data_IF_223687544708
#
_entry.id   IF_223687544708
#
_cell.length_a   1.000
_cell.length_b   1.000
_cell.length_c   1.000
_cell.angle_alpha   90.00
_cell.angle_beta   90.00
_cell.angle_gamma   90.00
#
_symmetry.space_group_name_H-M   'P 1'
#
loop_
_entity.id
_entity.type
_entity.pdbx_description
1 polymer ?
#
# COMPACT_ATOMS: atom_id res chain seq x y z
N UNK A 1 -28.06 8.03 -26.22
CA UNK A 1 -27.09 7.02 -25.39
C UNK A 1 -25.51 6.84 -26.39
N UNK A 2 -24.21 7.55 -25.75
CA UNK A 2 -23.18 7.09 -26.53
C UNK A 2 -22.95 5.44 -26.12
N UNK A 3 -23.47 4.65 -26.51
CA UNK A 3 -22.53 3.68 -26.22
C UNK A 3 -21.23 3.25 -25.88
N UNK A 4 -20.38 3.76 -24.96
CA UNK A 4 -18.78 3.50 -24.92
C UNK A 4 -18.40 1.93 -25.07
N UNK A 5 -17.40 1.01 -25.71
CA UNK A 5 -17.26 0.23 -25.74
C UNK A 5 -16.74 -0.09 -24.40
N UNK A 6 -17.08 -1.74 -23.72
CA UNK A 6 -16.55 -1.85 -22.27
C UNK A 6 -15.26 -2.67 -22.55
N UNK A 7 -14.27 -2.88 -21.69
CA UNK A 7 -12.72 -4.12 -21.70
C UNK A 7 -13.87 -5.58 -21.66
N UNK A 8 -14.63 -5.71 -21.26
CA UNK A 8 -15.18 -6.94 -21.24
C UNK A 8 -16.07 -7.18 -22.65
N UNK A 9 -16.33 -6.36 -23.62
CA UNK A 9 -16.88 -6.37 -24.72
C UNK A 9 -15.98 -6.52 -25.55
N UNK A 10 -14.83 -5.77 -25.41
CA UNK A 10 -13.79 -6.11 -26.19
C UNK A 10 -12.73 -7.44 -25.92
N UNK A 11 -13.11 -7.75 -25.08
CA UNK A 11 -12.25 -9.31 -24.39
C UNK A 11 -12.94 -10.32 -25.50
N UNK A 12 -14.32 -10.31 -25.19
CA UNK A 12 -15.37 -11.22 -25.71
C UNK A 12 -15.54 -11.46 -27.39
N UNK A 13 -15.34 -10.09 -27.79
CA UNK A 13 -14.93 -10.13 -29.10
C UNK A 13 -13.56 -10.67 -29.46
N UNK A 14 -12.87 -9.87 -28.91
CA UNK A 14 -11.55 -10.70 -29.63
C UNK A 14 -11.26 -12.18 -29.23
N UNK A 15 -12.15 -13.13 -28.38
CA UNK A 15 -11.87 -14.36 -28.11
C UNK A 15 -12.90 -15.06 -29.63
N UNK A 16 -13.80 -14.20 -29.88
CA UNK A 16 -14.63 -14.86 -30.77
C UNK A 16 -13.94 -14.78 -31.88
N UNK A 17 -12.99 -13.22 -31.80
CA UNK A 17 -12.19 -13.55 -33.36
C UNK A 17 -10.88 -14.22 -33.66
N UNK A 18 -10.71 -14.97 -32.20
CA UNK A 18 -9.78 -15.94 -31.83
C UNK A 18 -10.07 -16.73 -32.59
N UNK A 19 -11.66 -17.38 -32.77
CA UNK A 19 -11.95 -19.06 -33.10
C UNK A 19 -12.31 -18.59 -34.55
N UNK A 20 -12.72 -17.67 -34.93
CA UNK A 20 -12.58 -16.96 -36.15
C UNK A 20 -11.29 -16.95 -37.24
N UNK A 21 -10.22 -16.53 -36.95
CA UNK A 21 -9.02 -17.22 -37.44
C UNK A 21 -8.95 -18.21 -37.80
N UNK A 22 -9.08 -19.61 -36.72
CA UNK A 22 -8.82 -21.06 -36.98
C UNK A 22 -9.28 -21.11 -38.51
N UNK A 23 -10.33 -20.70 -39.05
CA UNK A 23 -10.82 -20.72 -40.78
C UNK A 23 -10.04 -19.94 -41.31
N UNK A 24 -8.78 -19.44 -41.32
CA UNK A 24 -8.33 -18.83 -42.13
C UNK A 24 -7.56 -20.16 -43.44
N UNK A 25 -7.38 -19.77 -44.43
CA UNK A 25 -7.05 -21.49 -45.04
C UNK A 25 -5.35 -20.83 -45.15
N UNK A 26 -4.98 -19.74 -45.42
CA UNK A 26 -3.83 -19.52 -45.44
C UNK A 26 -2.90 -20.10 -44.13
N UNK A 27 -1.89 -20.75 -43.99
CA UNK A 27 -1.29 -21.28 -43.01
C UNK A 27 -0.94 -19.99 -41.76
N UNK A 28 0.29 -19.33 -43.11
CA UNK A 28 0.75 -18.05 -42.45
C UNK A 28 0.48 -16.98 -42.18
N UNK A 29 -0.93 -16.61 -42.81
CA UNK A 29 -1.88 -15.45 -42.17
C UNK A 29 -2.62 -16.17 -41.30
N UNK A 30 -2.98 -17.22 -40.70
CA UNK A 30 -3.68 -17.63 -39.62
C UNK A 30 -3.08 -17.40 -38.40
N UNK A 31 -1.46 -18.26 -38.53
CA UNK A 31 -0.68 -17.77 -37.51
C UNK A 31 -0.45 -16.27 -37.19
N UNK A 32 0.13 -15.76 -38.07
CA UNK A 32 -0.43 -14.04 -37.82
C UNK A 32 -1.58 -13.73 -37.17
N UNK A 33 -2.15 -13.62 -37.48
CA UNK A 33 -3.53 -13.36 -36.85
C UNK A 33 -3.79 -13.61 -35.42
N UNK A 34 -3.95 -15.17 -34.92
CA UNK A 34 -3.65 -15.60 -33.68
C UNK A 34 -2.74 -14.76 -33.29
N UNK A 35 -1.37 -15.08 -33.46
CA UNK A 35 -0.50 -14.61 -32.50
C UNK A 35 -0.93 -13.27 -32.00
N UNK A 36 -1.59 -12.20 -32.91
CA UNK A 36 -1.33 -10.63 -32.48
C UNK A 36 -3.17 -10.51 -31.64
N UNK A 37 -3.90 -11.51 -32.19
CA UNK A 37 -5.20 -11.66 -30.90
C UNK A 37 -4.72 -12.03 -29.76
N UNK A 38 -4.16 -13.22 -29.25
CA UNK A 38 -3.55 -14.02 -28.19
C UNK A 38 -2.57 -12.59 -28.06
N UNK A 39 -1.61 -12.12 -28.38
CA UNK A 39 -1.19 -10.70 -27.09
C UNK A 39 -1.97 -9.63 -26.76
N UNK A 40 -2.87 -9.49 -27.81
CA UNK A 40 -4.12 -8.47 -27.53
C UNK A 40 -4.59 -8.92 -26.20
N UNK A 41 -5.36 -10.30 -26.34
CA UNK A 41 -5.93 -10.84 -25.16
C UNK A 41 -4.91 -10.69 -23.89
N UNK A 42 -3.91 -11.01 -24.14
CA UNK A 42 -2.94 -11.71 -22.96
C UNK A 42 -2.71 -9.71 -22.50
N UNK A 43 -2.62 -8.92 -22.98
CA UNK A 43 -2.65 -7.47 -22.92
C UNK A 43 -3.64 -6.79 -21.67
N UNK A 44 -5.22 -7.43 -22.33
CA UNK A 44 -6.48 -6.85 -21.41
C UNK A 44 -6.17 -7.73 -20.07
N UNK A 45 -5.94 -9.27 -20.24
CA UNK A 45 -5.75 -9.55 -18.51
C UNK A 45 -4.86 -9.15 -17.79
N UNK A 46 -3.41 -8.81 -18.23
CA UNK A 46 -2.74 -8.18 -17.35
C UNK A 46 -3.32 -6.44 -17.06
N UNK A 47 -3.94 -6.03 -18.15
CA UNK A 47 -4.80 -4.59 -17.73
C UNK A 47 -6.01 -4.93 -16.13
N UNK A 48 -6.66 -5.50 -16.60
CA UNK A 48 -7.89 -6.16 -15.81
C UNK A 48 -7.15 -6.63 -14.51
N UNK A 49 -6.23 -7.26 -14.31
CA UNK A 49 -5.53 -7.63 -13.12
C UNK A 49 -5.19 -6.35 -12.67
N UNK A 50 -3.86 -5.61 -13.13
CA UNK A 50 -3.59 -4.63 -12.43
C UNK A 50 -4.55 -3.61 -12.06
N UNK A 51 -5.97 -3.26 -12.38
CA UNK A 51 -6.93 -2.45 -11.94
C UNK A 51 -7.17 -2.93 -10.60
N UNK A 52 -7.34 -4.55 -10.54
CA UNK A 52 -7.92 -5.69 -9.12
C UNK A 52 -6.81 -4.84 -8.28
N UNK A 53 -5.69 -5.25 -8.19
CA UNK A 53 -4.64 -4.71 -7.58
C UNK A 53 -4.63 -3.50 -6.96
N UNK A 54 -5.15 -2.43 -7.57
CA UNK A 54 -4.77 -1.23 -7.48
C UNK A 54 -6.57 -0.76 -5.89
N UNK A 55 -7.13 -1.45 -6.68
CA UNK A 55 -8.69 -1.41 -5.60
C UNK A 55 -8.42 -2.51 -4.79
N UNK A 56 -7.67 -3.77 -4.70
CA UNK A 56 -6.87 -3.81 -3.10
C UNK A 56 -6.20 -3.55 -2.53
N UNK A 57 -5.55 -2.52 -2.99
CA UNK A 57 -4.40 -1.73 -2.23
C UNK A 57 -5.58 -0.68 -2.21
N UNK A 58 -5.85 -0.04 -2.58
CA UNK A 58 -7.00 1.37 -2.31
C UNK A 58 -7.76 0.85 -0.93
N UNK A 59 -8.55 -0.53 -0.96
CA UNK A 59 -9.45 -1.19 0.42
C UNK A 59 -8.58 -0.94 1.46
N UNK A 60 -6.91 -0.92 1.61
CA UNK A 60 -6.50 -1.28 3.18
C UNK A 60 -6.72 0.18 3.58
N UNK A 61 -7.67 0.51 4.23
CA UNK A 61 -7.83 1.89 4.67
C UNK A 61 -6.35 1.86 5.98
N UNK A 62 -5.77 2.70 5.61
CA UNK A 62 -4.56 2.86 6.84
C UNK A 62 -5.35 3.33 7.66
N UNK A 63 -5.37 2.47 8.68
CA UNK A 63 -5.72 2.83 10.09
C UNK A 63 -4.37 3.47 11.16
N UNK A 64 -4.08 5.00 10.92
CA UNK A 64 -3.61 5.67 11.77
C UNK A 64 -3.80 5.08 13.24
N UNK A 65 -2.79 4.77 13.64
CA UNK A 65 -3.26 3.91 15.47
C UNK A 65 -3.19 5.29 16.26
N UNK A 66 -3.99 5.51 16.84
CA UNK A 66 -4.24 6.67 17.25
C UNK A 66 -3.27 6.23 18.69
N UNK A 67 -2.70 7.44 18.68
CA UNK A 67 -1.60 7.78 19.92
C UNK A 67 -2.06 7.39 21.50
N UNK A 68 -1.73 6.30 22.02
CA UNK A 68 -2.46 5.85 23.53
C UNK A 68 -1.27 6.59 24.46
N UNK A 69 -1.78 8.28 24.87
CA UNK A 69 -0.92 8.23 25.98
C UNK A 69 -2.11 7.32 26.99
N UNK A 70 -1.42 6.60 27.58
CA UNK A 70 -1.08 5.45 28.94
C UNK A 70 -1.77 6.68 29.74
N UNK A 71 -3.17 7.22 29.86
CA UNK A 71 -3.41 7.91 31.44
C UNK A 71 -3.66 6.87 32.35
N UNK A 72 -2.75 6.23 33.43
CA UNK A 72 -3.32 5.68 34.57
C UNK A 72 -4.12 6.91 35.30
N UNK A 73 -5.02 7.03 35.37
CA UNK A 73 -5.81 7.49 36.53
C UNK A 73 -5.67 7.16 37.71
N UNK A 74 -4.94 8.05 39.07
CA UNK A 74 -4.75 8.06 40.12
C UNK A 74 -4.26 6.93 40.78
N UNK A 75 -3.33 6.71 42.19
CA UNK A 75 -3.51 8.10 43.17
C UNK A 75 -2.37 7.84 44.11
N UNK A 76 -1.80 8.95 44.13
CA UNK A 76 -0.85 8.69 45.44
C UNK A 76 0.81 8.84 45.64
N UNK A 77 1.33 9.95 46.51
CA UNK A 77 2.93 9.98 47.02
C UNK A 77 3.99 9.02 46.64
N UNK A 78 4.72 10.48 45.92
CA UNK A 78 5.88 10.51 46.81
C UNK A 78 7.20 11.64 45.82
N UNK A 79 7.01 12.26 46.12
CA UNK A 79 8.55 13.26 45.94
C UNK A 79 9.42 12.40 46.56
N UNK A 80 11.22 12.65 45.52
CA UNK A 80 11.52 13.32 46.17
C UNK A 80 12.58 14.03 44.98
N UNK A 81 13.14 15.02 45.23
CA UNK A 81 14.55 15.57 45.52
C UNK A 81 15.38 15.27 43.60
N UNK A 82 15.31 16.70 43.76
CA UNK A 82 16.36 17.06 42.65
C UNK A 82 17.82 16.23 42.54
N UNK A 83 18.38 15.68 41.74
CA UNK A 83 19.14 15.16 41.58
C UNK A 83 20.14 15.49 39.77
N UNK A 84 20.91 15.90 39.62
CA UNK A 84 21.75 16.29 39.04
C UNK A 84 22.09 15.31 38.56
N UNK A 85 21.68 14.24 37.58
CA UNK A 85 21.71 13.08 37.22
C UNK A 85 22.24 13.26 35.62
N UNK A 86 23.52 13.52 34.87
CA UNK A 86 24.59 12.80 34.16
C UNK A 86 23.23 12.12 33.18
N UNK A 87 22.48 11.39 33.43
CA UNK A 87 21.47 10.27 33.01
C UNK A 87 19.93 10.51 32.68
N UNK A 88 19.29 9.86 32.09
CA UNK A 88 17.86 10.08 31.53
C UNK A 88 17.38 9.83 32.86
N UNK A 89 16.69 9.97 33.56
CA UNK A 89 15.55 8.64 34.40
C UNK A 89 14.39 7.98 33.90
N UNK A 90 14.27 8.46 32.93
CA UNK A 90 13.39 7.07 31.91
C UNK A 90 13.89 6.57 31.12
N UNK A 91 15.18 6.03 30.23
CA UNK A 91 16.03 5.50 29.19
C UNK A 91 17.04 5.35 29.69
N UNK A 92 17.82 5.89 30.79
CA UNK A 92 19.46 5.50 31.14
C UNK A 92 20.10 5.74 30.39
N UNK A 93 20.05 6.57 29.42
CA UNK A 93 20.93 7.42 28.17
C UNK A 93 21.95 8.71 29.09
N UNK A 94 23.07 9.28 29.21
CA UNK A 94 23.61 10.10 29.11
C UNK A 94 23.00 11.07 28.42
N UNK A 95 22.76 12.09 29.38
CA UNK A 95 21.66 13.11 29.18
C UNK A 95 22.70 14.55 29.87
N UNK A 96 23.08 14.79 28.34
CA UNK A 96 23.46 16.47 28.43
C UNK A 96 22.78 17.53 29.27
N UNK A 97 23.66 18.38 30.02
CA UNK A 97 22.69 19.14 31.71
C UNK A 97 22.39 20.78 30.43
N UNK A 98 23.10 21.09 29.05
CA UNK A 98 22.46 22.11 28.30
C UNK A 98 21.21 22.22 27.70
N UNK A 99 20.66 20.87 27.39
CA UNK A 99 18.80 21.05 27.28
C UNK A 99 18.34 20.38 28.43
N UNK A 100 16.92 21.21 28.78
CA UNK A 100 16.11 20.45 29.25
C UNK A 100 14.98 19.54 29.50
N UNK A 101 15.69 19.23 28.06
CA UNK A 101 14.86 17.75 27.68
C UNK A 101 15.70 16.30 27.13
N UNK A 102 15.19 15.66 27.52
CA UNK A 102 16.31 13.98 27.13
C UNK A 102 16.08 13.82 25.08
N UNK A 103 17.15 14.19 24.76
CA UNK A 103 17.08 13.83 23.07
C UNK A 103 17.02 12.81 22.30
N UNK A 104 16.82 11.32 23.35
CA UNK A 104 16.47 9.98 22.87
C UNK A 104 14.95 9.88 23.24
N UNK A 105 14.59 9.96 24.22
CA UNK A 105 13.49 9.72 24.86
C UNK A 105 12.17 10.87 25.02
N UNK A 106 12.60 11.93 24.97
CA UNK A 106 11.96 13.66 25.25
C UNK A 106 11.93 13.51 26.70
N UNK A 107 11.66 12.75 27.41
CA UNK A 107 11.93 13.29 29.00
C UNK A 107 12.14 14.53 29.56
N UNK A 108 11.33 15.68 30.04
CA UNK A 108 11.23 16.70 30.43
C UNK A 108 11.96 16.73 31.83
N UNK A 109 13.13 17.80 32.50
CA UNK A 109 13.71 17.94 33.26
C UNK A 109 12.97 19.28 33.83
N UNK A 110 12.04 18.96 35.06
CA UNK A 110 10.93 19.80 35.25
C UNK A 110 11.92 20.85 36.27
#
# INVERSE_FOLDING_TARGET
MTHDATVDQLQRYLQEQLVEAEDIPNVEQRKQRIIKLESALFEIIEFIKSVEERELVESVIFEESSSVRLISSSDNTDEPSITNSEVCPECDEPQSSEFSFCQVCGYQRK
#
